data_IF_799222106507
#
_entry.id   IF_799222106507
#
_cell.length_a   1.000
_cell.length_b   1.000
_cell.length_c   1.000
_cell.angle_alpha   90.00
_cell.angle_beta   90.00
_cell.angle_gamma   90.00
#
_symmetry.space_group_name_H-M   'P 1'
#
loop_
_entity.id
_entity.type
_entity.pdbx_description
1 polymer ?
#
# COMPACT_ATOMS: atom_id res chain seq x y z
N UNK A 1 3.25 -3.42 12.08
CA UNK A 1 3.92 -2.49 10.90
C UNK A 1 2.66 -0.99 10.83
N UNK A 2 3.39 0.11 11.02
CA UNK A 2 2.34 1.43 11.02
C UNK A 2 2.36 1.90 9.32
N UNK A 3 1.06 2.66 8.75
CA UNK A 3 2.00 2.87 7.70
C UNK A 3 2.65 4.19 6.98
N UNK A 4 3.43 4.92 7.59
CA UNK A 4 4.34 5.44 7.33
C UNK A 4 5.76 4.34 7.28
N UNK A 5 5.85 3.57 8.11
CA UNK A 5 7.10 2.63 8.08
C UNK A 5 6.88 1.63 6.94
N UNK A 6 5.85 1.20 6.66
CA UNK A 6 5.41 0.42 5.16
C UNK A 6 5.57 1.65 3.67
N UNK A 7 5.21 2.68 4.09
CA UNK A 7 5.51 3.81 2.65
C UNK A 7 7.01 4.50 3.16
N UNK A 8 8.10 4.20 3.94
CA UNK A 8 8.71 4.31 4.19
C UNK A 8 10.21 2.96 3.21
N UNK A 9 9.75 2.25 3.79
CA UNK A 9 10.21 0.86 2.67
C UNK A 9 10.15 1.00 1.54
N UNK A 10 8.53 0.96 1.00
CA UNK A 10 8.05 1.15 -0.47
C UNK A 10 8.53 2.20 -0.98
N UNK A 11 9.23 3.74 -0.72
CA UNK A 11 9.94 4.87 -1.05
C UNK A 11 11.67 4.35 -1.44
N UNK A 12 12.05 3.02 -0.71
CA UNK A 12 13.07 2.29 -1.30
C UNK A 12 12.98 1.51 -2.09
N UNK A 13 12.06 1.30 -3.04
CA UNK A 13 12.22 -0.20 -4.17
C UNK A 13 11.60 1.09 -5.46
N UNK A 14 12.16 0.44 -6.30
CA UNK A 14 12.35 1.17 -7.29
C UNK A 14 10.75 1.65 -7.90
N UNK A 15 9.88 1.62 -7.57
CA UNK A 15 8.47 1.40 -7.93
C UNK A 15 8.33 3.29 -9.04
N UNK A 16 7.45 2.92 -10.54
CA UNK A 16 7.32 4.16 -11.38
C UNK A 16 6.50 4.78 -10.36
N UNK A 17 7.08 6.70 -10.29
CA UNK A 17 6.61 7.47 -9.48
C UNK A 17 5.32 7.84 -9.72
N UNK A 18 4.31 7.40 -10.94
CA UNK A 18 2.96 7.55 -10.49
C UNK A 18 2.63 6.27 -10.29
N UNK A 19 3.03 5.53 -10.39
CA UNK A 19 2.72 4.36 -9.07
C UNK A 19 2.80 4.98 -7.83
N UNK A 20 3.39 5.00 -7.53
CA UNK A 20 4.04 6.12 -5.50
C UNK A 20 2.99 7.02 -5.50
N UNK A 21 2.79 8.05 -6.15
CA UNK A 21 1.66 8.59 -6.06
C UNK A 21 0.27 8.32 -5.77
N UNK A 22 -0.02 7.54 -6.66
CA UNK A 22 -1.42 6.37 -6.29
C UNK A 22 -1.41 5.86 -4.65
N UNK A 23 -0.47 5.11 -4.74
CA UNK A 23 -0.08 4.10 -3.35
C UNK A 23 0.31 5.42 -2.10
N UNK A 24 0.64 6.16 -2.20
CA UNK A 24 0.82 6.99 -1.30
C UNK A 24 -0.58 7.99 -0.95
N UNK A 25 -1.59 8.35 -1.86
CA UNK A 25 -3.00 8.77 -1.63
C UNK A 25 -3.61 7.73 -1.14
N UNK A 26 -3.70 5.97 -1.40
CA UNK A 26 -4.22 4.76 -1.16
C UNK A 26 -3.66 4.68 0.95
N UNK A 27 -2.27 5.03 1.15
CA UNK A 27 -2.45 4.92 2.48
C UNK A 27 -2.53 6.16 2.88
N UNK A 28 -2.48 7.22 2.62
CA UNK A 28 -2.87 8.36 3.63
C UNK A 28 -4.28 8.21 3.64
N UNK A 29 -5.15 7.72 2.71
CA UNK A 29 -6.60 7.39 2.73
C UNK A 29 -6.98 5.87 4.04
N UNK A 30 -5.89 4.85 4.08
CA UNK A 30 -6.09 4.01 4.78
C UNK A 30 -5.70 4.23 6.20
N UNK A 31 -4.85 5.22 6.30
CA UNK A 31 -3.86 5.90 7.12
C UNK A 31 -5.55 6.59 8.56
N UNK A 32 -5.79 7.45 7.74
CA UNK A 32 -7.06 8.16 8.40
C UNK A 32 -8.00 7.53 9.48
N UNK A 33 -7.96 6.23 8.99
CA UNK A 33 -8.73 4.76 10.16
C UNK A 33 -8.38 3.99 10.74
N UNK A 34 -6.94 3.36 10.04
CA UNK A 34 -5.99 2.36 10.44
C UNK A 34 -4.22 2.85 10.66
N UNK A 35 -4.05 3.13 11.95
CA UNK A 35 -2.20 3.56 11.79
C UNK A 35 -1.70 2.44 11.33
N UNK A 36 -1.97 1.39 11.59
CA UNK A 36 -1.20 0.20 11.82
C UNK A 36 -2.10 -0.76 11.26
N UNK A 37 -1.18 -2.29 10.49
CA UNK A 37 -1.59 -3.14 10.31
C UNK A 37 -0.48 -4.26 10.36
N UNK A 38 -1.22 -6.06 9.87
CA UNK A 38 -0.60 -6.70 9.94
C UNK A 38 0.28 -7.21 8.52
N UNK A 39 1.30 -7.14 8.58
CA UNK A 39 2.08 -7.17 7.48
C UNK A 39 1.66 -8.80 6.61
N UNK A 40 1.80 -8.76 5.61
CA UNK A 40 1.81 -10.00 4.61
C UNK A 40 0.15 -10.56 4.78
N UNK A 41 0.01 -10.15 4.98
CA UNK A 41 -1.90 -11.28 5.67
C UNK A 41 -3.07 -10.65 4.61
N UNK A 42 -2.82 -9.84 3.33
CA UNK A 42 -3.36 -9.30 2.64
C UNK A 42 -4.46 -7.99 3.60
N UNK A 43 -3.83 -7.77 4.69
CA UNK A 43 -4.98 -6.88 5.63
C UNK A 43 -5.20 -5.60 4.57
N UNK A 44 -4.05 -4.95 4.32
CA UNK A 44 -3.63 -3.50 3.87
C UNK A 44 -4.72 -3.84 2.24
N UNK A 45 -4.59 -4.81 1.59
CA UNK A 45 -5.44 -4.77 0.20
C UNK A 45 -7.18 -4.83 0.51
N UNK A 46 -7.30 -5.59 2.38
CA UNK A 46 -8.74 -5.56 2.20
C UNK A 46 -8.98 -4.03 2.70
N UNK A 47 -8.28 -3.09 3.38
CA UNK A 47 -8.36 -2.07 3.88
C UNK A 47 -8.77 -0.85 2.67
N UNK A 48 -8.20 -1.40 1.66
CA UNK A 48 -7.63 -0.16 0.77
C UNK A 48 -9.29 -0.08 -0.21
N UNK A 49 -9.76 -1.72 -0.27
CA UNK A 49 -10.88 -2.20 -1.00
C UNK A 49 -12.01 -1.42 0.33
N UNK A 50 -11.67 -1.52 1.15
CA UNK A 50 -12.58 -0.54 2.19
C UNK A 50 -12.98 0.93 2.99
N UNK A 51 -11.86 1.36 2.31
CA UNK A 51 -11.24 2.72 2.65
C UNK A 51 -11.04 3.48 2.07
N UNK A 52 -10.56 3.09 1.11
CA UNK A 52 -9.65 4.05 0.05
C UNK A 52 -10.37 4.15 -1.18
N UNK A 53 -11.36 5.65 -1.68
CA UNK A 53 -11.79 6.10 -2.51
C UNK A 53 -11.14 6.04 -3.76
N UNK A 54 -9.56 6.39 -3.54
CA UNK A 54 -8.34 6.12 -4.82
C UNK A 54 -8.46 4.67 -5.59
N UNK A 55 -8.05 3.43 -4.31
CA UNK A 55 -8.44 2.42 -4.68
C UNK A 55 -9.25 2.20 -5.64
N UNK A 56 -10.85 2.04 -5.10
CA UNK A 56 -11.90 1.61 -5.62
C UNK A 56 -12.03 2.29 -6.78
N UNK A 57 -11.69 3.32 -7.13
CA UNK A 57 -11.95 4.05 -8.59
C UNK A 57 -10.28 3.49 -9.83
N UNK A 58 -9.50 2.83 -9.33
CA UNK A 58 -8.82 2.42 -10.33
C UNK A 58 -9.53 0.92 -11.03
N UNK A 59 -8.87 0.93 -11.88
CA UNK A 59 -9.04 -0.38 -13.04
C UNK A 59 -8.91 -1.50 -12.50
N UNK A 60 -9.57 -2.40 -13.17
CA UNK A 60 -9.27 -4.33 -12.13
C UNK A 60 -7.84 -4.54 -12.73
N UNK A 61 -7.16 -3.96 -13.62
CA UNK A 61 -5.80 -4.33 -14.12
C UNK A 61 -4.92 -3.88 -13.02
N UNK A 62 -5.15 -2.61 -12.87
CA UNK A 62 -4.27 -1.39 -11.84
C UNK A 62 -4.83 -2.53 -10.57
N UNK A 63 -5.78 -2.44 -10.05
CA UNK A 63 -6.19 -2.92 -8.71
C UNK A 63 -5.37 -4.30 -8.26
N UNK A 64 -5.01 -5.43 -9.53
CA UNK A 64 -4.55 -6.48 -9.12
C UNK A 64 -2.70 -6.39 -8.81
N UNK A 65 -2.69 -5.31 -9.70
CA UNK A 65 -0.89 -4.53 -9.31
C UNK A 65 -0.78 -3.84 -7.79
N UNK A 66 -1.63 -3.60 -7.28
CA UNK A 66 -1.49 -2.37 -6.16
C UNK A 66 -1.75 -4.08 -5.40
N UNK A 67 -2.80 -4.60 -5.17
CA UNK A 67 -2.93 -6.02 -4.73
C UNK A 67 -1.42 -6.80 -4.82
N UNK A 68 -0.67 -7.02 -5.54
CA UNK A 68 0.07 -7.37 -5.58
C UNK A 68 1.33 -6.89 -4.63
N UNK A 69 1.41 -5.43 -5.02
CA UNK A 69 2.50 -4.82 -3.86
C UNK A 69 1.84 -5.00 -2.25
N UNK A 70 0.97 -4.96 -2.03
CA UNK A 70 0.36 -5.10 -0.86
C UNK A 70 0.56 -6.50 0.13
N UNK A 71 0.93 -7.46 -0.73
CA UNK A 71 0.63 -8.66 -0.81
C UNK A 71 2.55 -9.06 -0.53
N UNK A 72 3.62 -8.28 -1.61
CA UNK A 72 4.36 -8.31 -1.70
C UNK A 72 5.73 -8.65 -0.15
N UNK A 73 6.88 -9.58 -0.59
CA UNK A 73 7.36 -9.59 0.77
C UNK A 73 7.93 -8.36 0.89
N UNK A 74 8.05 -8.20 2.08
CA UNK A 74 8.44 -7.03 2.96
C UNK A 74 10.17 -7.30 3.34
N UNK A 75 11.17 -6.82 2.71
CA UNK A 75 12.53 -7.54 2.86
C UNK A 75 13.08 -5.87 4.02
N UNK A 76 12.81 -6.59 5.09
CA UNK A 76 14.02 -5.21 5.47
C UNK A 76 15.56 -5.18 5.37
N UNK A 77 15.59 -4.19 4.37
CA UNK A 77 16.86 -3.80 4.43
C UNK A 77 17.52 -3.52 6.00
N UNK A 78 18.41 -4.25 6.45
CA UNK A 78 19.27 -3.74 7.71
C UNK A 78 20.31 -3.50 7.23
N UNK A 79 21.13 -2.26 7.56
CA UNK A 79 21.94 -1.65 7.67
C UNK A 79 22.85 -2.00 9.02
#
# INVERSE_FOLDING_TARGET
>A
MTIDEYLAMMEEDPLPEATMNVLREILAEIKSVTPSFIAQTGTLAKLAEEHSDTFRALPEDRKRSYESIFRGPIFFVYD
#
